data_IF_188130319329
#
_entry.id   IF_188130319329
#
_cell.length_a   1.000
_cell.length_b   1.000
_cell.length_c   1.000
_cell.angle_alpha   90.00
_cell.angle_beta   90.00
_cell.angle_gamma   90.00
#
_symmetry.space_group_name_H-M   'P 1'
#
loop_
_entity.id
_entity.type
_entity.pdbx_description
1 polymer ?
#
# COMPACT_ATOMS: atom_id res chain seq x y z
N UNK A 1 -12.50 8.29 5.01
CA UNK A 1 -11.00 7.90 5.16
C UNK A 1 -9.95 9.17 5.12
N UNK A 2 -9.42 8.75 6.37
CA UNK A 2 -8.26 9.93 6.60
C UNK A 2 -7.22 10.14 6.61
N UNK A 3 -6.75 8.69 6.31
CA UNK A 3 -5.09 8.12 5.84
C UNK A 3 -5.21 7.06 4.95
N UNK A 4 -4.28 7.24 3.65
CA UNK A 4 -4.16 5.40 3.41
C UNK A 4 -2.40 5.58 3.10
N UNK A 5 -2.39 4.15 3.14
CA UNK A 5 -0.62 3.80 2.68
C UNK A 5 -0.88 2.87 1.47
N UNK A 6 -0.47 3.17 0.35
CA UNK A 6 -0.41 2.74 -0.88
C UNK A 6 1.15 2.34 -0.98
N UNK A 7 1.07 1.24 -0.91
CA UNK A 7 2.59 0.09 -1.34
C UNK A 7 2.87 -0.17 -3.09
N UNK A 8 3.50 0.23 -3.84
CA UNK A 8 3.34 0.05 -4.87
C UNK A 8 2.68 1.19 -5.67
N UNK A 9 3.26 2.30 -5.72
CA UNK A 9 3.11 3.84 -6.63
C UNK A 9 2.73 3.24 -8.00
N UNK A 10 3.78 2.46 -8.60
CA UNK A 10 3.59 2.07 -10.21
C UNK A 10 3.38 3.34 -10.78
N UNK A 11 2.53 3.75 -11.96
CA UNK A 11 1.95 4.86 -12.97
C UNK A 11 1.51 5.62 -12.10
N UNK A 12 1.00 5.33 -10.64
CA UNK A 12 0.36 6.77 -9.93
C UNK A 12 -0.80 6.92 -10.64
N UNK A 13 -1.87 5.81 -11.29
CA UNK A 13 -2.70 6.23 -11.50
C UNK A 13 -3.87 5.77 -10.34
N UNK A 14 -3.38 4.46 -9.44
CA UNK A 14 -4.97 4.62 -8.57
C UNK A 14 -4.04 5.21 -7.39
N UNK A 15 -3.12 5.64 -6.94
CA UNK A 15 -2.75 7.14 -6.29
C UNK A 15 -3.83 8.38 -6.33
N UNK A 16 -3.75 8.90 -7.97
CA UNK A 16 -4.86 9.11 -8.48
C UNK A 16 -6.21 9.41 -7.71
N UNK A 17 -6.50 8.15 -7.69
CA UNK A 17 -7.79 7.50 -7.34
C UNK A 17 -8.20 8.19 -6.30
N UNK A 18 -7.22 7.45 -5.59
CA UNK A 18 -7.51 7.34 -3.79
C UNK A 18 -7.28 8.22 -3.43
N UNK A 19 -6.28 9.17 -3.56
CA UNK A 19 -6.26 10.74 -3.14
C UNK A 19 -6.90 12.03 -3.11
N UNK A 20 -8.25 11.12 -3.77
CA UNK A 20 -9.30 11.90 -4.03
C UNK A 20 -10.59 11.58 -3.18
N UNK A 21 -10.08 10.38 -2.11
CA UNK A 21 -11.33 9.69 -1.61
C UNK A 21 -10.50 9.79 0.03
N UNK A 22 -9.52 9.83 0.09
CA UNK A 22 -9.36 10.45 1.52
C UNK A 22 -8.46 11.94 1.61
N UNK A 23 -8.00 12.06 2.75
CA UNK A 23 -7.49 13.69 3.23
C UNK A 23 -5.70 13.43 2.80
N UNK A 24 -5.14 12.35 2.89
CA UNK A 24 -4.19 12.44 2.54
C UNK A 24 -3.47 10.91 2.65
N UNK A 25 -2.64 10.67 1.63
CA UNK A 25 -2.19 9.33 0.87
C UNK A 25 -0.93 9.36 0.80
N UNK A 26 -0.35 8.40 1.46
CA UNK A 26 1.17 8.01 1.62
C UNK A 26 1.58 6.77 0.47
N UNK A 27 2.25 6.78 -0.46
CA UNK A 27 2.72 6.44 -1.20
C UNK A 27 4.21 5.74 -1.25
N UNK A 28 4.55 4.34 -1.58
CA UNK A 28 6.15 3.95 -1.20
C UNK A 28 5.95 3.12 -2.50
N UNK A 29 7.12 3.31 -3.49
CA UNK A 29 7.56 2.66 -4.54
C UNK A 29 8.83 2.31 -4.47
N UNK A 30 9.44 1.04 -4.75
CA UNK A 30 10.55 0.26 -4.69
C UNK A 30 11.61 0.89 -5.73
N UNK A 31 10.97 1.14 -7.06
CA UNK A 31 11.92 1.60 -8.04
C UNK A 31 11.58 2.93 -8.45
N UNK A 32 13.24 3.65 -8.09
CA UNK A 32 13.21 4.83 -8.46
C UNK A 32 12.77 5.93 -9.37
N UNK A 33 12.72 4.89 -10.82
CA UNK A 33 12.60 5.96 -11.91
C UNK A 33 10.71 5.65 -11.96
N UNK A 34 9.99 4.68 -11.64
CA UNK A 34 8.72 5.06 -11.61
C UNK A 34 8.32 5.96 -10.97
N UNK A 35 8.79 6.18 -9.68
CA UNK A 35 8.42 7.10 -8.29
C UNK A 35 8.77 8.48 -9.06
N UNK A 36 9.50 8.47 -9.97
CA UNK A 36 9.66 10.11 -10.18
C UNK A 36 8.93 10.55 -11.11
N UNK A 37 8.45 9.45 -12.31
CA UNK A 37 7.61 9.83 -13.21
C UNK A 37 6.03 9.92 -12.66
N UNK A 38 6.10 8.73 -11.77
CA UNK A 38 4.58 8.87 -10.97
C UNK A 38 4.29 10.33 -10.35
N UNK A 39 5.54 11.20 -9.42
CA UNK A 39 5.79 12.37 -8.99
C UNK A 39 5.20 13.03 -10.19
N UNK A 40 5.52 13.50 -11.57
CA UNK A 40 5.77 14.26 -12.41
C UNK A 40 4.29 14.20 -12.70
N UNK A 41 3.33 13.18 -12.83
CA UNK A 41 2.12 12.76 -13.44
C UNK A 41 1.04 13.49 -12.39
N UNK A 42 1.11 13.31 -11.56
CA UNK A 42 0.46 13.46 -10.31
C UNK A 42 0.28 15.01 -9.91
N UNK A 43 1.97 15.73 -9.74
CA UNK A 43 1.85 17.19 -9.86
C UNK A 43 0.88 17.82 -10.74
N UNK A 44 1.23 17.05 -12.14
CA UNK A 44 0.42 17.92 -13.29
C UNK A 44 -1.34 17.86 -12.68
N UNK A 45 -1.68 17.01 -12.47
CA UNK A 45 -2.84 16.84 -11.54
C UNK A 45 -3.46 17.49 -10.91
N UNK A 46 -2.48 18.22 -10.19
CA UNK A 46 -2.44 19.73 -8.65
C UNK A 46 -3.25 18.74 -7.70
N UNK A 47 -2.81 17.44 -7.08
CA UNK A 47 -2.91 16.94 -6.57
C UNK A 47 -2.00 16.77 -5.54
N UNK A 48 -2.53 18.00 -4.27
CA UNK A 48 -1.29 17.96 -2.98
C UNK A 48 -1.33 17.22 -1.71
N UNK A 49 -2.31 16.34 -1.41
CA UNK A 49 -1.96 15.24 -0.78
C UNK A 49 -1.85 14.20 -0.45
N UNK A 50 0.03 14.19 -0.99
CA UNK A 50 0.15 13.22 -1.70
C UNK A 50 1.69 12.60 -0.89
N UNK A 51 2.49 11.82 -0.14
CA UNK A 51 3.51 12.35 0.21
C UNK A 51 4.40 10.95 -0.77
N UNK A 52 5.41 11.02 -0.88
CA UNK A 52 6.17 9.76 -1.50
C UNK A 52 7.17 9.78 -0.76
N UNK A 53 7.83 7.81 -1.09
CA UNK A 53 8.82 7.51 -0.43
C UNK A 53 9.57 6.24 -1.69
N UNK A 54 10.38 6.54 -1.63
CA UNK A 54 10.98 5.87 -2.02
C UNK A 54 11.96 4.20 -1.33
N UNK A 55 11.44 3.27 -1.22
CA UNK A 55 11.88 2.29 0.00
C UNK A 55 11.32 1.15 -0.59
N UNK A 56 11.53 -0.31 0.44
CA UNK A 56 11.01 -1.52 0.32
C UNK A 56 9.41 -1.23 0.90
N UNK A 57 8.20 -2.16 0.08
CA UNK A 57 7.12 -1.62 0.75
C UNK A 57 6.76 -2.15 1.37
N UNK A 58 7.39 -3.86 1.77
CA UNK A 58 7.08 -4.59 3.38
C UNK A 58 7.70 -3.59 4.49
N UNK A 59 7.58 -2.89 4.73
CA UNK A 59 8.44 -1.87 5.66
C UNK A 59 7.01 -0.83 5.67
N UNK A 60 6.32 -0.93 5.16
CA UNK A 60 5.74 0.57 5.03
C UNK A 60 5.80 1.82 5.51
N UNK A 61 5.28 2.33 6.06
CA UNK A 61 6.31 3.90 6.44
C UNK A 61 5.77 4.05 7.81
N UNK A 62 6.88 3.62 8.53
CA UNK A 62 6.42 3.66 10.00
C UNK A 62 6.13 4.87 10.49
N UNK A 63 7.13 6.12 10.87
CA UNK A 63 6.93 7.24 10.64
C UNK A 63 5.42 8.40 10.53
N UNK A 64 5.09 7.21 9.52
CA UNK A 64 3.56 8.40 9.00
C UNK A 64 2.32 7.32 9.74
N UNK A 65 2.66 6.51 10.38
CA UNK A 65 1.29 5.64 11.09
C UNK A 65 0.82 6.12 12.09
N UNK A 66 -0.56 5.55 12.49
CA UNK A 66 -1.15 4.54 12.00
C UNK A 66 -1.92 4.91 10.21
N UNK A 67 -2.60 4.11 10.23
CA UNK A 67 -3.13 4.37 8.68
C UNK A 67 -4.42 3.94 8.78
N UNK A 68 -5.53 4.62 7.97
CA UNK A 68 -6.67 4.06 8.24
C UNK A 68 -7.17 2.82 7.30
N UNK A 69 -6.21 2.95 6.21
CA UNK A 69 -5.97 2.18 5.00
C UNK A 69 -4.97 1.78 4.14
N UNK A 70 -4.69 0.66 4.02
CA UNK A 70 -3.29 -0.09 3.23
C UNK A 70 -3.73 -0.76 2.22
N UNK A 71 -3.16 -0.46 1.30
CA UNK A 71 -3.47 -1.50 0.10
C UNK A 71 -2.56 -1.52 -0.82
N UNK A 72 -2.15 -3.00 -1.31
CA UNK A 72 -1.06 -3.18 -1.64
C UNK A 72 -1.27 -3.92 -3.26
N UNK A 73 -0.26 -3.11 -4.31
CA UNK A 73 -0.96 -4.23 -5.49
C UNK A 73 0.35 -5.17 -5.81
N UNK A 74 1.07 -5.20 -4.64
CA UNK A 74 2.10 -6.61 -5.38
C UNK A 74 1.65 -7.35 -4.20
N UNK A 75 1.92 -9.08 -4.40
CA UNK A 75 1.73 -10.03 -3.73
C UNK A 75 2.68 -10.30 -2.86
N UNK A 76 3.30 -10.40 -1.37
CA UNK A 76 4.04 -11.07 -0.28
C UNK A 76 3.97 -12.53 -0.60
N UNK A 77 4.19 -13.21 0.28
CA UNK A 77 4.08 -14.58 0.24
C UNK A 77 3.55 -15.18 1.50
N UNK A 78 3.41 -14.01 2.35
CA UNK A 78 2.39 -13.89 3.63
C UNK A 78 2.64 -12.09 4.15
N UNK A 79 1.75 -11.83 4.94
CA UNK A 79 1.69 -10.69 5.40
C UNK A 79 2.61 -9.86 6.26
N UNK A 80 3.35 -8.98 5.76
CA UNK A 80 4.21 -8.18 6.20
C UNK A 80 3.60 -8.30 8.02
N UNK A 81 4.58 -8.38 9.06
CA UNK A 81 4.29 -7.72 10.38
C UNK A 81 4.12 -6.44 10.41
N UNK A 82 5.32 -5.59 10.04
CA UNK A 82 5.06 -4.48 9.79
C UNK A 82 3.64 -3.46 9.40
N UNK A 83 3.06 -3.75 8.86
CA UNK A 83 2.04 -3.69 7.80
C UNK A 83 0.69 -3.72 8.71
N UNK A 84 0.39 -5.12 9.41
CA UNK A 84 -0.47 -4.90 10.29
C UNK A 84 -0.47 -4.05 11.70
N UNK A 85 0.79 -3.82 11.96
CA UNK A 85 1.10 -3.03 13.28
C UNK A 85 1.41 -1.80 13.06
N UNK A 86 0.88 -1.18 11.65
CA UNK A 86 0.59 0.11 11.12
C UNK A 86 -0.89 0.51 10.81
N UNK A 87 -1.33 -0.36 11.29
CA UNK A 87 -2.75 0.23 11.26
C UNK A 87 -3.67 0.68 12.25
N UNK A 88 -4.52 1.74 12.01
CA UNK A 88 -5.33 2.33 13.17
C UNK A 88 -5.53 0.97 14.03
N UNK A 89 -5.81 1.05 15.15
CA UNK A 89 -5.99 -0.21 15.96
C UNK A 89 -7.79 0.05 16.11
N UNK A 90 -7.88 1.13 15.77
CA UNK A 90 -9.71 1.50 15.55
C UNK A 90 -10.19 1.33 14.66
N UNK A 91 -10.34 0.19 13.84
CA UNK A 91 -10.73 -0.59 12.76
C UNK A 91 -9.87 -0.07 11.42
N UNK A 92 -8.70 -0.08 11.78
CA UNK A 92 -7.93 -0.24 10.50
C UNK A 92 -7.87 -1.12 9.34
N UNK A 93 -7.89 -0.96 8.27
CA UNK A 93 -7.87 -2.07 6.98
C UNK A 93 -6.80 -2.18 6.03
N UNK A 94 -6.58 -3.53 6.06
CA UNK A 94 -5.60 -4.04 4.96
C UNK A 94 -5.64 -4.75 4.00
N UNK A 95 -5.78 -3.95 2.46
CA UNK A 95 -6.37 -5.09 1.83
C UNK A 95 -4.84 -5.48 0.89
N UNK A 96 -5.01 -7.02 0.80
CA UNK A 96 -3.32 -7.60 0.42
C UNK A 96 -3.37 -8.97 0.13
N UNK A 97 -3.15 -8.45 -1.69
CA UNK A 97 -3.06 -10.34 -2.52
C UNK A 97 -2.03 -10.91 -1.51
N UNK A 98 -2.34 -12.11 -1.28
CA UNK A 98 -1.14 -13.02 -0.44
C UNK A 98 -1.02 -14.23 -1.19
N UNK A 99 0.06 -14.59 -1.09
CA UNK A 99 0.99 -15.78 -2.09
C UNK A 99 1.46 -15.60 -3.27
N UNK A 100 1.67 -17.26 -3.72
CA UNK A 100 2.70 -17.44 -5.01
C UNK A 100 2.44 -17.65 -6.64
N UNK A 101 2.22 -17.23 -7.09
CA UNK A 101 2.40 -17.66 -9.00
C UNK A 101 0.68 -17.58 -8.72
N UNK A 102 0.25 -18.52 -9.25
CA UNK A 102 -1.12 -18.67 -9.07
C UNK A 102 -1.85 -19.32 -8.02
N UNK A 103 -1.53 -19.03 -6.43
CA UNK A 103 -1.70 -19.51 -5.43
C UNK A 103 -2.13 -18.10 -4.78
N UNK A 104 -2.79 -17.11 -5.59
CA UNK A 104 -2.72 -16.33 -4.33
C UNK A 104 -4.58 -15.68 -4.31
N UNK A 105 -4.72 -15.14 -3.18
CA UNK A 105 -5.56 -14.71 -2.23
C UNK A 105 -5.94 -13.54 -1.62
N UNK A 106 -6.66 -12.83 -2.72
CA UNK A 106 -7.14 -11.14 -2.01
C UNK A 106 -7.81 -11.21 -0.67
N UNK A 107 -6.91 -10.88 0.26
CA UNK A 107 -7.71 -10.55 1.71
C UNK A 107 -7.45 -9.30 2.14
N UNK A 108 -8.67 -9.79 3.34
CA UNK A 108 -8.96 -8.20 3.64
C UNK A 108 -8.63 -8.16 5.44
N UNK A 109 -7.77 -7.32 5.85
CA UNK A 109 -7.55 -7.84 7.37
C UNK A 109 -7.78 -6.36 7.74
N UNK A 110 -8.95 -6.63 9.07
CA UNK A 110 -8.95 -5.46 10.09
C UNK A 110 -8.73 -5.59 11.33
N UNK A 111 -8.30 -4.24 11.77
CA UNK A 111 -7.36 -4.37 13.02
C UNK A 111 -8.74 -3.50 14.01
N UNK A 112 -8.59 -4.51 15.44
CA UNK A 112 -9.36 -3.72 16.51
C UNK A 112 -8.35 -3.89 17.62
N UNK A 113 -7.97 -3.05 18.48
CA UNK A 113 -6.86 -3.16 19.34
C UNK A 113 -5.56 -3.91 19.29
N UNK A 114 -5.55 -5.10 19.47
CA UNK A 114 -4.45 -5.83 18.90
C UNK A 114 -5.08 -7.65 18.47
N UNK A 115 -5.93 -7.06 17.86
CA UNK A 115 -7.08 -8.35 17.29
C UNK A 115 -7.19 -7.86 15.92
N UNK A 116 -6.74 -9.31 14.59
CA UNK A 116 -6.62 -9.17 13.59
C UNK A 116 -7.95 -9.96 13.02
N UNK A 117 -8.57 -9.36 12.45
CA UNK A 117 -9.28 -10.48 11.57
C UNK A 117 -9.11 -10.39 10.09
N UNK A 118 -9.34 -11.61 9.53
CA UNK A 118 -9.41 -12.04 8.37
C UNK A 118 -9.93 -12.63 7.22
N UNK A 119 -10.54 -11.78 6.56
CA UNK A 119 -11.27 -12.56 5.44
C UNK A 119 -10.53 -12.89 3.66
N UNK A 120 -11.21 -13.66 3.25
CA UNK A 120 -10.34 -13.39 1.76
C UNK A 120 -11.80 -13.28 1.07
N UNK A 121 -11.75 -12.49 0.06
CA UNK A 121 -12.34 -11.81 -0.84
C UNK A 121 -12.38 -12.06 -2.50
N UNK A 122 -11.18 -13.03 -2.45
CA UNK A 122 -11.27 -13.42 -3.82
C UNK A 122 -9.54 -14.09 -4.25
N UNK A 123 -9.56 -15.21 -4.97
CA UNK A 123 -8.95 -15.41 -6.00
C UNK A 123 -7.95 -14.83 -6.98
N UNK A 124 -7.17 -14.23 -7.29
CA UNK A 124 -6.55 -13.05 -8.06
C UNK A 124 -5.24 -13.81 -8.34
N UNK A 125 -4.32 -12.95 -9.25
CA UNK A 125 -2.86 -12.84 -9.57
C UNK A 125 -2.50 -11.71 -9.60
N UNK A 126 -1.51 -11.24 -8.89
CA UNK A 126 -0.61 -9.88 -8.87
C UNK A 126 0.76 -10.07 -9.01
N UNK A 127 1.85 -9.38 -9.34
CA UNK A 127 3.05 -9.29 -9.40
C UNK A 127 4.19 -9.31 -7.98
N UNK A 128 4.17 -9.90 -7.78
CA UNK A 128 5.33 -10.80 -6.59
C UNK A 128 5.58 -9.09 -5.75
N UNK A 129 5.58 -8.94 -4.21
CA UNK A 129 6.28 -8.01 -3.49
C UNK A 129 7.76 -8.64 -3.60
N UNK A 130 8.29 -7.54 -4.05
CA UNK A 130 9.72 -7.78 -4.00
C UNK A 130 10.43 -6.76 -3.20
N UNK A 131 11.41 -7.29 -2.35
CA UNK A 131 11.89 -6.32 -1.21
C UNK A 131 13.06 -5.60 -2.20
N UNK A 132 13.75 -4.52 -0.88
CA UNK A 132 14.54 -3.66 -1.26
C UNK A 132 13.81 -2.61 -2.09
N UNK A 133 15.43 -1.85 -2.43
CA UNK A 133 14.92 -0.74 -3.56
C UNK A 133 15.83 -0.85 -5.13
N UNK A 134 15.10 -0.19 -6.08
CA UNK A 134 15.96 -0.23 -7.24
C UNK A 134 15.64 1.50 -7.66
N UNK A 135 17.36 1.80 -8.33
CA UNK A 135 17.87 2.88 -8.65
C UNK A 135 18.08 3.53 -9.46
N UNK A 136 17.78 2.55 -10.73
CA UNK A 136 17.58 2.32 -12.03
C UNK A 136 16.28 2.03 -12.56
#
# INVERSE_FOLDING_TARGET
IETILEIGTGSGYQTAVIAQLAKKVFTVERIKPLLDRAKKSLKLLKLRNIDYKHDDGSLGWEQKAPFDAIMTTAAPQRIPAELLAQLNPLGGRLIIPVGVDNHQELKLVTRNADEYSESILDTVRFVPLLMGQVQH
#
